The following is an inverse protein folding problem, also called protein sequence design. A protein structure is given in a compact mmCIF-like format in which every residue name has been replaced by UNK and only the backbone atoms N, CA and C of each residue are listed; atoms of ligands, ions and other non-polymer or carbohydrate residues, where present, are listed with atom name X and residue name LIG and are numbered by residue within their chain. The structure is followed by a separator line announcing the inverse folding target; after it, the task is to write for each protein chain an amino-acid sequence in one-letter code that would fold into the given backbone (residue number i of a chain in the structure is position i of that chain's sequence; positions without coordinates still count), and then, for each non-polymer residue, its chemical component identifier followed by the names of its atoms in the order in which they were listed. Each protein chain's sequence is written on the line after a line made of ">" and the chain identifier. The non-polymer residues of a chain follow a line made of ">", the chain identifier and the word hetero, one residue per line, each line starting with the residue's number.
data_IF_876730897622
#
_entry.id   IF_876730897622
#
_cell.length_a   1.000
_cell.length_b   1.000
_cell.length_c   1.000
_cell.angle_alpha   90.00
_cell.angle_beta   90.00
_cell.angle_gamma   90.00
#
_symmetry.space_group_name_H-M   'P 1'
#
loop_
_entity.id
_entity.type
_entity.pdbx_description
1 polymer ?
#
# COMPACT_ATOMS: atom_id res chain seq x y z
N UNK A 1 1.41 -2.26 -4.07
CA UNK A 1 0.63 -1.38 -3.30
C UNK A 1 -0.30 -1.02 -4.24
N UNK A 2 -2.17 -0.41 -3.66
CA UNK A 2 -2.93 -0.14 -4.44
C UNK A 2 -2.66 1.02 -4.95
N UNK A 3 -3.33 2.31 -6.15
CA UNK A 3 -3.20 3.16 -6.29
C UNK A 3 -4.83 3.47 -5.80
N UNK A 4 -5.26 4.11 -5.05
CA UNK A 4 -6.82 4.46 -4.45
C UNK A 4 -7.07 6.31 -5.11
N UNK A 5 -6.64 6.68 -5.26
CA UNK A 5 -7.15 8.07 -5.92
C UNK A 5 -8.19 7.90 -6.78
N UNK A 6 -9.19 9.05 -6.65
CA UNK A 6 -10.79 9.02 -7.10
C UNK A 6 -11.72 7.63 -6.87
N UNK A 7 -11.11 6.53 -6.00
CA UNK A 7 -11.87 5.66 -5.17
C UNK A 7 -12.62 6.31 -4.09
N UNK A 8 -14.08 5.23 -4.08
CA UNK A 8 -14.97 5.71 -2.68
C UNK A 8 -14.26 4.67 -1.42
N UNK A 9 -15.05 4.93 -0.51
CA UNK A 9 -14.15 3.99 0.85
C UNK A 9 -14.66 2.64 0.20
N UNK A 10 -15.92 2.42 0.03
CA UNK A 10 -16.63 1.36 -0.46
C UNK A 10 -15.82 0.76 -1.41
N UNK A 11 -15.02 1.31 -2.72
CA UNK A 11 -14.58 0.92 -3.62
C UNK A 11 -12.77 0.06 -3.34
N UNK A 12 -12.68 0.78 -2.14
CA UNK A 12 -11.14 1.05 -1.72
C UNK A 12 -11.45 -0.62 -1.17
N UNK A 13 -12.20 -0.81 -0.52
CA UNK A 13 -12.38 -2.18 0.22
C UNK A 13 -12.67 -3.50 -0.68
N UNK A 14 -13.53 -2.97 -1.45
CA UNK A 14 -13.67 -3.87 -2.70
C UNK A 14 -12.61 -4.86 -3.41
N UNK A 15 -11.74 -3.59 -3.85
CA UNK A 15 -10.71 -3.64 -4.79
C UNK A 15 -9.15 -4.73 -3.66
N UNK A 16 -9.47 -4.36 -2.23
CA UNK A 16 -8.71 -5.12 -1.48
C UNK A 16 -9.08 -6.53 -1.08
N UNK A 17 -10.80 -6.40 -2.02
CA UNK A 17 -11.35 -8.12 -1.53
C UNK A 17 -10.68 -9.02 -2.56
N UNK A 18 -10.93 -8.57 -3.39
CA UNK A 18 -11.36 -9.23 -5.06
C UNK A 18 -9.45 -9.31 -5.26
N UNK A 19 -8.73 -8.00 -5.06
CA UNK A 19 -7.29 -8.43 -6.03
C UNK A 19 -6.35 -8.54 -4.88
N UNK A 20 -6.46 -8.75 -3.18
CA UNK A 20 -5.79 -9.20 -2.66
C UNK A 20 -6.38 -10.42 -2.08
N UNK A 21 -7.55 -10.55 -0.85
CA UNK A 21 -7.94 -11.12 -0.28
C UNK A 21 -8.21 -12.41 -0.97
N UNK A 22 -9.54 -12.29 -1.82
CA UNK A 22 -9.57 -13.49 -2.53
C UNK A 22 -8.96 -14.32 -3.25
N UNK A 23 -7.93 -13.43 -4.20
CA UNK A 23 -6.86 -13.87 -5.31
C UNK A 23 -5.73 -14.48 -4.02
N UNK A 24 -6.03 -14.73 -3.07
CA UNK A 24 -4.61 -15.39 -1.97
C UNK A 24 -5.60 -16.52 -0.98
N UNK A 25 -7.34 -16.58 -1.08
CA UNK A 25 -7.68 -17.47 0.19
C UNK A 25 -7.80 -16.68 1.61
N UNK A 26 -7.73 -15.98 1.09
CA UNK A 26 -7.45 -15.16 2.76
C UNK A 26 -8.49 -13.85 3.11
N UNK A 27 -9.02 -13.63 4.46
CA UNK A 27 -9.92 -12.80 5.18
C UNK A 27 -8.92 -11.51 5.02
N UNK A 28 -9.97 -10.20 4.37
CA UNK A 28 -9.20 -9.00 4.66
C UNK A 28 -9.54 -8.38 5.97
N UNK A 29 -8.18 -8.14 6.68
CA UNK A 29 -8.78 -7.83 7.83
C UNK A 29 -8.92 -6.08 8.15
N UNK A 30 -7.94 -5.49 7.37
CA UNK A 30 -7.44 -4.21 7.49
C UNK A 30 -6.82 -3.88 6.56
N UNK A 31 -6.48 -2.31 5.84
CA UNK A 31 -5.76 -1.74 4.93
C UNK A 31 -4.68 -0.61 5.70
N UNK A 32 -3.55 -0.80 5.36
CA UNK A 32 -2.74 0.56 5.37
C UNK A 32 -2.90 1.56 4.39
N UNK A 33 -3.03 2.84 4.67
CA UNK A 33 -3.07 3.80 3.92
C UNK A 33 -2.28 4.63 3.86
N UNK A 34 -1.05 5.28 2.68
CA UNK A 34 -0.42 5.78 2.83
C UNK A 34 -0.09 7.20 1.49
N UNK A 35 0.15 8.40 1.38
CA UNK A 35 0.60 9.11 0.66
C UNK A 35 1.82 8.88 -0.21
N UNK A 36 1.55 9.26 -1.75
CA UNK A 36 2.92 9.16 -2.70
C UNK A 36 3.41 10.21 -2.08
N UNK A 37 2.88 11.23 -1.50
CA UNK A 37 4.27 12.42 -1.01
C UNK A 37 4.94 12.10 0.45
N UNK A 38 4.53 11.22 0.70
CA UNK A 38 5.21 9.95 2.14
C UNK A 38 6.21 9.58 1.44
N UNK A 39 5.97 8.71 0.52
CA UNK A 39 7.16 7.86 -0.26
C UNK A 39 7.94 8.80 -1.07
N UNK A 40 7.90 9.74 -1.48
CA UNK A 40 8.90 10.85 -2.04
C UNK A 40 9.37 11.40 -0.78
N UNK A 41 8.79 11.85 0.01
CA UNK A 41 9.80 12.65 1.34
C UNK A 41 10.68 11.56 1.73
N UNK A 42 10.65 10.08 1.44
CA UNK A 42 11.39 9.08 2.30
C UNK A 42 12.44 8.47 0.61
N UNK A 43 12.37 9.83 -0.47
CA UNK A 43 13.29 9.22 -1.40
C UNK A 43 12.91 8.25 -2.13
N UNK A 44 11.64 7.25 -2.31
CA UNK A 44 11.51 6.36 -3.02
C UNK A 44 10.44 6.83 -4.28
N UNK A 45 9.95 5.82 -4.70
CA UNK A 45 9.30 6.14 -6.07
C UNK A 45 8.14 4.84 -5.50
N UNK A 46 7.03 5.68 -6.19
CA UNK A 46 5.79 4.69 -6.63
C UNK A 46 5.50 4.42 -8.23
N UNK A 47 5.49 3.75 -8.63
CA UNK A 47 5.90 2.77 -10.19
C UNK A 47 4.44 2.04 -10.58
N UNK A 48 3.71 2.47 -11.37
CA UNK A 48 2.70 1.25 -12.08
C UNK A 48 3.36 -0.16 -12.46
N UNK A 49 2.95 -1.03 -12.02
CA UNK A 49 3.15 -2.50 -12.11
C UNK A 49 2.31 -3.33 -12.16
N UNK A 50 1.15 -3.21 -13.06
CA UNK A 50 0.28 -4.04 -13.41
C UNK A 50 0.23 -4.75 -14.75
N UNK A 51 -0.62 -6.36 -13.79
CA UNK A 51 -1.36 -6.78 -13.60
C UNK A 51 -1.15 -7.06 -11.69
N UNK A 52 -2.16 -6.63 -10.76
CA UNK A 52 -3.59 -6.10 -11.34
C UNK A 52 -4.03 -5.19 -11.49
N UNK A 53 -4.83 -3.97 -12.23
CA UNK A 53 -5.48 -2.84 -12.56
C UNK A 53 -4.87 -1.85 -10.91
N UNK A 54 -4.28 -0.61 -11.14
CA UNK A 54 -4.20 0.28 -10.04
C UNK A 54 -2.80 -0.41 -9.34
N UNK A 55 -2.55 -1.76 -9.41
CA UNK A 55 -1.35 -2.06 -8.35
C UNK A 55 0.08 -1.09 -9.21
N UNK A 56 0.71 -0.66 -8.33
CA UNK A 56 2.13 -0.16 -8.32
C UNK A 56 3.15 -0.66 -7.17
N UNK A 57 4.19 -0.61 -7.67
CA UNK A 57 5.67 -0.92 -6.53
C UNK A 57 5.86 0.27 -6.14
N UNK A 58 6.53 0.44 -5.05
CA UNK A 58 7.77 0.87 -3.89
C UNK A 58 8.79 0.81 -4.35
N UNK A 59 10.01 1.60 -5.42
CA UNK A 59 10.74 1.41 -6.14
C UNK A 59 11.89 2.27 -5.71
N UNK A 60 13.10 2.24 -5.81
CA UNK A 60 14.16 2.89 -5.29
C UNK A 60 14.68 3.03 -4.12
N UNK A 61 14.45 1.41 -3.83
CA UNK A 61 14.77 1.52 -2.01
C UNK A 61 16.39 1.29 -2.00
N UNK A 62 17.07 1.62 -1.11
CA UNK A 62 18.34 1.55 -0.72
C UNK A 62 19.16 0.19 -1.04
N UNK A 63 20.49 0.05 -1.37
CA UNK A 63 20.99 -1.53 -1.51
C UNK A 63 21.22 -2.24 0.22
N UNK A 64 21.74 -1.02 0.74
CA UNK A 64 21.74 -1.25 2.11
C UNK A 64 20.45 -1.77 2.92
N UNK A 65 20.68 -2.86 3.87
CA UNK A 65 19.79 -3.29 4.63
C UNK A 65 19.11 -2.11 5.67
N UNK A 66 19.98 -1.86 6.68
CA UNK A 66 19.85 -0.96 7.57
C UNK A 66 18.99 0.48 6.85
N UNK A 67 19.40 0.64 5.99
CA UNK A 67 18.71 1.99 5.21
C UNK A 67 17.05 1.66 4.39
N UNK A 68 17.33 0.08 4.37
CA UNK A 68 15.93 -0.50 3.94
C UNK A 68 14.94 -0.13 5.03
N UNK A 69 15.46 -0.73 6.29
CA UNK A 69 14.79 -0.75 7.54
C UNK A 69 14.24 0.67 7.91
N UNK A 70 15.37 1.73 8.03
CA UNK A 70 14.90 2.77 7.71
C UNK A 70 13.80 3.54 7.49
N UNK A 71 14.05 3.46 5.94
CA UNK A 71 12.98 4.27 5.25
C UNK A 71 12.01 3.35 5.59
N UNK A 72 11.68 2.13 5.69
CA UNK A 72 10.25 1.22 6.15
C UNK A 72 9.61 1.68 6.94
N UNK A 73 10.53 2.02 8.30
CA UNK A 73 9.94 2.40 9.17
C UNK A 73 9.53 4.03 9.62
N UNK A 74 9.97 4.90 8.72
CA UNK A 74 9.74 5.94 8.10
C UNK A 74 8.00 5.89 7.59
N UNK A 75 8.01 5.26 6.40
CA UNK A 75 6.85 4.98 5.78
C UNK A 75 5.57 4.45 6.86
N UNK A 76 6.02 3.52 7.84
CA UNK A 76 4.79 2.88 8.29
C UNK A 76 4.57 4.09 9.83
N UNK A 77 5.78 4.85 10.08
CA UNK A 77 4.99 6.07 11.19
C UNK A 77 4.26 7.07 10.33
N UNK A 78 4.44 7.19 8.99
CA UNK A 78 3.34 7.65 8.31
C UNK A 78 2.02 7.40 7.77
N UNK A 79 2.14 5.90 7.89
CA UNK A 79 0.85 5.35 7.46
C UNK A 79 -0.26 5.36 8.36
N UNK A 80 -1.33 5.22 7.66
CA UNK A 80 -2.56 5.49 8.55
C UNK A 80 -3.22 3.76 8.84
N UNK A 81 -3.69 3.08 9.88
CA UNK A 81 -4.03 1.56 9.52
C UNK A 81 -5.76 2.14 9.33
N UNK A 82 -6.63 1.54 8.40
CA UNK A 82 -7.99 1.11 8.46
C UNK A 82 -7.84 -0.41 8.81
N UNK A 83 -8.88 -0.76 10.20
CA UNK A 83 -9.42 -2.00 10.62
C UNK A 83 -11.12 -1.85 9.82
N UNK A 84 -11.44 -3.02 9.30
CA UNK A 84 -12.65 -3.54 8.88
C UNK A 84 -13.48 -3.40 9.96
N UNK A 85 -14.74 -2.80 10.52
CA UNK A 85 -15.88 -2.39 11.47
C UNK A 85 -16.10 -3.65 11.80
N UNK A 86 -16.17 -4.85 10.67
CA UNK A 86 -16.39 -6.04 10.89
C UNK A 86 -16.03 -7.51 10.78
N UNK A 87 -14.96 -6.58 11.29
CA UNK A 87 -14.38 -8.14 11.90
C UNK A 87 -13.97 -8.86 13.36
#
# INVERSE_FOLDING_TARGET
>A
MFRTDGLSEGEIWALGQEAVAQAQGKTLYGRGVLLAADVAAAELRVEPDEPPLRHANITGWPPEKDAQLAAAQELAARASLRLRDDA
#
